data_IF_591867520870
#
_entry.id   IF_591867520870
#
_cell.length_a   1.000
_cell.length_b   1.000
_cell.length_c   1.000
_cell.angle_alpha   90.00
_cell.angle_beta   90.00
_cell.angle_gamma   90.00
#
_symmetry.space_group_name_H-M   'P 1'
#
loop_
_entity.id
_entity.type
_entity.pdbx_description
1 polymer ?
#
# COMPACT_ATOMS: atom_id res chain seq x y z
N UNK A 1 9.66 -31.43 3.65
CA UNK A 1 9.69 -32.36 2.87
C UNK A 1 8.42 -33.61 3.63
N UNK A 2 7.58 -34.19 3.43
CA UNK A 2 7.16 -34.94 4.62
C UNK A 2 7.33 -36.28 3.73
N UNK A 3 8.00 -37.37 3.35
CA UNK A 3 8.61 -38.73 2.98
C UNK A 3 7.02 -39.75 2.46
N UNK A 4 6.96 -39.92 1.36
CA UNK A 4 5.34 -40.55 2.00
C UNK A 4 5.37 -42.00 2.08
N UNK A 5 4.60 -42.05 2.51
CA UNK A 5 3.99 -42.71 3.37
C UNK A 5 4.30 -42.45 5.19
N UNK A 6 4.43 -41.47 5.32
CA UNK A 6 5.22 -41.08 7.26
C UNK A 6 4.43 -39.61 7.50
N UNK A 7 3.05 -39.15 6.87
CA UNK A 7 2.12 -38.13 7.06
C UNK A 7 1.96 -38.17 8.54
N UNK A 8 1.99 -39.39 9.08
CA UNK A 8 1.17 -40.19 10.82
C UNK A 8 2.23 -40.51 11.52
N UNK A 9 3.09 -39.92 10.75
CA UNK A 9 4.49 -39.35 12.07
C UNK A 9 4.77 -38.04 12.35
N UNK A 10 4.46 -37.22 11.47
CA UNK A 10 4.69 -36.32 11.79
C UNK A 10 4.30 -35.27 13.46
N UNK A 11 5.23 -34.30 13.91
CA UNK A 11 4.95 -34.26 14.96
C UNK A 11 5.21 -32.64 15.09
N UNK A 12 4.31 -31.95 15.80
CA UNK A 12 4.72 -30.28 15.89
C UNK A 12 5.68 -30.13 17.31
N UNK A 13 5.74 -28.69 17.42
CA UNK A 13 7.13 -28.69 18.81
C UNK A 13 5.96 -28.87 20.16
N UNK A 14 4.51 -28.82 19.98
CA UNK A 14 3.75 -29.08 20.76
C UNK A 14 3.46 -30.22 21.03
N UNK A 15 3.72 -31.07 19.77
CA UNK A 15 3.44 -32.84 20.48
C UNK A 15 4.58 -33.19 21.10
N UNK A 16 5.85 -32.64 20.60
CA UNK A 16 7.13 -32.83 20.66
C UNK A 16 7.38 -32.40 22.47
N UNK A 17 6.87 -31.13 23.15
CA UNK A 17 6.83 -30.85 24.67
C UNK A 17 5.68 -31.81 25.65
N UNK A 18 4.56 -32.45 24.88
CA UNK A 18 3.66 -32.58 25.27
C UNK A 18 3.96 -34.53 25.60
N UNK A 19 5.01 -34.94 24.63
CA UNK A 19 5.48 -36.14 25.38
C UNK A 19 6.39 -36.20 26.32
N UNK A 20 7.17 -35.18 26.09
CA UNK A 20 8.41 -34.88 27.44
C UNK A 20 7.39 -34.42 28.59
N UNK A 21 6.13 -34.01 28.80
CA UNK A 21 5.49 -33.36 29.98
C UNK A 21 5.80 -32.01 30.45
N UNK A 22 6.16 -31.30 29.12
CA UNK A 22 6.42 -29.82 29.17
C UNK A 22 5.66 -28.62 28.86
N UNK A 23 5.58 -27.68 28.71
CA UNK A 23 5.18 -26.60 28.34
C UNK A 23 5.38 -26.58 27.00
N UNK A 24 4.91 -26.44 25.86
CA UNK A 24 5.42 -25.76 24.30
C UNK A 24 6.86 -24.37 24.76
N UNK A 25 6.40 -23.72 25.42
CA UNK A 25 7.14 -22.71 25.43
C UNK A 25 8.36 -22.19 26.06
N UNK A 26 8.00 -23.47 27.50
CA UNK A 26 9.40 -24.23 27.94
C UNK A 26 10.96 -24.95 26.65
N UNK A 27 9.78 -25.78 26.12
CA UNK A 27 10.94 -26.18 25.01
C UNK A 27 11.59 -25.41 23.80
N UNK A 28 10.95 -24.07 23.93
CA UNK A 28 11.46 -22.96 22.80
C UNK A 28 12.43 -22.15 24.11
N UNK A 29 12.41 -22.06 25.11
CA UNK A 29 12.81 -21.17 25.93
C UNK A 29 14.39 -21.68 26.19
N UNK A 30 14.45 -23.24 26.20
CA UNK A 30 15.00 -23.85 26.59
C UNK A 30 16.00 -24.77 25.50
N UNK A 31 15.48 -24.15 23.95
CA UNK A 31 16.37 -24.27 23.07
C UNK A 31 16.95 -26.24 22.67
N UNK A 32 16.07 -26.51 23.30
CA UNK A 32 16.20 -28.14 23.01
C UNK A 32 16.18 -28.98 21.87
N UNK A 33 15.37 -28.27 21.40
CA UNK A 33 15.12 -28.50 19.71
C UNK A 33 15.74 -28.08 18.84
N UNK A 34 17.00 -27.09 19.24
CA UNK A 34 18.44 -27.00 18.49
C UNK A 34 19.45 -27.65 18.70
N UNK A 35 19.35 -28.58 20.02
CA UNK A 35 20.43 -29.23 20.52
C UNK A 35 21.23 -29.88 19.24
N UNK A 36 22.77 -29.74 19.56
CA UNK A 36 23.70 -31.05 18.58
C UNK A 36 22.63 -32.60 18.68
N UNK A 37 22.57 -32.71 17.32
CA UNK A 37 21.91 -34.30 17.08
C UNK A 37 20.35 -34.49 16.86
N UNK A 38 19.49 -33.01 17.50
CA UNK A 38 18.28 -33.13 17.99
C UNK A 38 17.81 -33.31 15.74
N UNK A 39 16.96 -34.07 15.34
CA UNK A 39 16.01 -33.64 13.97
C UNK A 39 15.83 -32.55 13.67
N UNK A 40 16.48 -32.55 11.96
CA UNK A 40 16.34 -31.31 11.49
C UNK A 40 14.53 -31.18 11.02
N UNK A 41 13.83 -30.28 11.40
CA UNK A 41 12.63 -30.10 10.71
C UNK A 41 12.37 -30.54 8.90
N UNK A 42 11.20 -31.00 9.15
CA UNK A 42 10.94 -31.24 7.73
C UNK A 42 10.83 -30.44 6.38
N UNK A 43 10.81 -29.24 6.75
CA UNK A 43 9.87 -27.96 6.22
C UNK A 43 10.89 -27.04 6.75
N UNK A 44 11.45 -25.97 5.81
CA UNK A 44 11.66 -24.36 5.98
C UNK A 44 10.95 -23.43 6.25
N UNK A 45 9.82 -23.56 6.33
CA UNK A 45 8.33 -22.69 6.85
C UNK A 45 8.27 -22.78 8.39
N UNK A 46 7.61 -21.70 8.85
CA UNK A 46 7.40 -20.66 10.09
C UNK A 46 7.35 -21.90 11.07
N UNK A 47 6.22 -23.09 10.73
CA UNK A 47 5.86 -23.93 11.83
C UNK A 47 6.77 -25.42 11.46
N UNK A 48 7.49 -25.28 12.16
CA UNK A 48 8.54 -26.28 12.29
C UNK A 48 7.67 -28.17 12.29
N UNK A 49 8.16 -29.08 11.41
CA UNK A 49 7.39 -29.72 11.67
C UNK A 49 8.73 -30.80 11.75
N UNK A 50 8.42 -31.93 12.47
CA UNK A 50 9.78 -33.06 12.71
C UNK A 50 9.17 -34.54 12.48
N UNK A 51 9.97 -35.29 12.06
CA UNK A 51 9.60 -36.52 12.01
C UNK A 51 9.42 -37.43 13.32
N UNK A 52 8.41 -38.03 13.94
CA UNK A 52 7.79 -38.63 14.96
C UNK A 52 9.11 -39.86 15.75
N UNK A 53 9.47 -40.55 14.41
CA UNK A 53 10.57 -41.64 14.52
C UNK A 53 11.98 -41.41 14.79
N UNK A 54 12.08 -40.38 14.00
CA UNK A 54 13.64 -39.31 14.17
C UNK A 54 13.62 -39.09 15.51
N UNK A 55 12.88 -38.20 16.14
CA UNK A 55 12.31 -37.36 17.04
C UNK A 55 12.70 -38.85 18.57
N UNK A 56 11.78 -40.04 18.69
CA UNK A 56 11.90 -40.58 19.30
C UNK A 56 13.36 -41.58 19.70
N UNK A 57 13.88 -41.66 18.62
CA UNK A 57 15.34 -42.35 18.22
C UNK A 57 16.46 -41.15 19.33
N UNK A 58 15.92 -40.17 18.89
CA UNK A 58 16.93 -38.68 19.30
C UNK A 58 16.59 -39.05 21.24
N UNK A 59 15.42 -39.10 21.64
CA UNK A 59 14.58 -38.77 22.99
C UNK A 59 15.26 -40.06 23.47
N UNK A 60 15.48 -41.03 23.09
CA UNK A 60 15.64 -42.47 23.71
C UNK A 60 17.54 -42.92 23.53
N UNK A 61 17.71 -41.91 23.02
CA UNK A 61 19.55 -42.14 23.03
C UNK A 61 19.97 -42.64 21.67
N UNK A 62 18.87 -42.82 21.11
CA UNK A 62 19.27 -43.85 20.07
C UNK A 62 19.88 -43.50 18.70
N UNK A 63 20.32 -43.65 18.05
CA UNK A 63 20.81 -42.95 16.62
C UNK A 63 19.40 -42.84 15.29
N UNK A 64 19.67 -41.48 15.27
CA UNK A 64 18.50 -40.72 14.58
C UNK A 64 18.56 -41.57 13.09
N UNK A 65 17.31 -42.12 12.73
CA UNK A 65 17.32 -43.25 11.39
C UNK A 65 17.36 -42.00 10.29
N UNK A 66 17.84 -42.60 9.60
CA UNK A 66 18.14 -41.51 7.73
C UNK A 66 16.82 -41.31 7.52
N UNK A 67 16.05 -40.50 6.84
CA UNK A 67 14.78 -40.64 5.79
C UNK A 67 15.20 -41.04 4.69
N UNK A 68 14.28 -41.79 4.12
CA UNK A 68 14.89 -42.00 2.72
C UNK A 68 14.87 -41.02 1.88
N UNK A 69 15.72 -41.22 0.86
CA UNK A 69 16.56 -40.18 0.26
C UNK A 69 15.99 -39.99 -0.89
N UNK A 70 15.43 -41.22 -1.45
CA UNK A 70 14.86 -41.32 -2.86
C UNK A 70 13.21 -40.74 -2.74
N UNK A 71 13.29 -39.74 -3.90
CA UNK A 71 11.73 -38.81 -4.12
C UNK A 71 10.79 -39.85 -4.50
N UNK A 72 9.87 -39.37 -4.10
CA UNK A 72 8.07 -40.37 -4.27
C UNK A 72 7.50 -39.27 -4.65
N UNK A 73 6.15 -39.72 -5.85
CA UNK A 73 5.41 -39.28 -6.34
C UNK A 73 4.34 -38.70 -5.50
N UNK A 74 4.20 -39.50 -3.60
CA UNK A 74 3.18 -38.59 -2.60
C UNK A 74 3.80 -38.45 -1.90
N UNK A 75 5.57 -37.81 -2.08
CA UNK A 75 6.11 -36.99 -1.17
C UNK A 75 5.47 -35.83 -1.07
N UNK A 76 5.15 -35.07 0.50
CA UNK A 76 4.26 -34.10 1.08
C UNK A 76 5.22 -32.77 0.57
N UNK A 77 5.33 -32.02 0.10
CA UNK A 77 6.05 -30.86 -0.65
C UNK A 77 4.94 -29.26 0.36
N UNK A 78 5.93 -28.83 1.01
CA UNK A 78 5.30 -27.63 1.97
C UNK A 78 5.59 -26.32 0.66
N UNK A 79 4.81 -25.04 1.17
CA UNK A 79 4.89 -23.71 0.41
C UNK A 79 6.35 -23.46 -0.66
N UNK A 80 7.32 -23.83 -0.25
CA UNK A 80 8.64 -23.26 -0.72
C UNK A 80 9.37 -24.78 -1.36
N UNK A 81 9.19 -26.04 -1.34
CA UNK A 81 9.53 -26.48 -1.81
C UNK A 81 8.92 -27.10 -3.16
N UNK A 82 7.55 -26.65 -2.88
CA UNK A 82 6.33 -26.97 -4.53
C UNK A 82 6.45 -26.16 -5.48
N UNK A 83 7.37 -24.91 -4.91
CA UNK A 83 8.03 -23.53 -5.33
C UNK A 83 9.52 -24.02 -5.98
N UNK A 84 10.24 -24.88 -5.35
CA UNK A 84 11.70 -25.07 -5.98
C UNK A 84 11.77 -26.46 -6.48
N UNK A 85 10.28 -27.29 -7.01
CA UNK A 85 10.40 -28.53 -7.57
C UNK A 85 10.15 -27.86 -8.87
N UNK A 86 9.37 -26.55 -9.22
CA UNK A 86 9.08 -26.24 -10.18
C UNK A 86 9.70 -25.64 -10.97
N UNK A 87 11.13 -24.87 -10.02
CA UNK A 87 11.81 -23.55 -10.55
C UNK A 87 11.51 -22.29 -10.78
N UNK A 88 9.95 -22.42 -9.62
CA UNK A 88 9.46 -20.91 -9.42
C UNK A 88 9.37 -20.24 -8.43
N UNK A 89 8.97 -18.68 -8.42
CA UNK A 89 9.32 -17.85 -7.13
C UNK A 89 8.11 -18.01 -6.71
N UNK A 90 8.34 -17.94 -4.98
CA UNK A 90 7.14 -18.11 -4.31
C UNK A 90 5.80 -17.42 -4.55
N UNK A 91 6.03 -16.13 -5.42
CA UNK A 91 5.21 -15.50 -5.25
C UNK A 91 4.41 -16.41 -6.58
N UNK A 92 4.95 -16.84 -7.79
CA UNK A 92 3.79 -17.44 -8.77
C UNK A 92 3.58 -18.48 -8.16
N UNK A 93 3.97 -19.75 -6.88
CA UNK A 93 3.48 -20.65 -6.65
C UNK A 93 2.23 -20.36 -5.45
N UNK A 94 2.51 -18.70 -5.11
CA UNK A 94 0.81 -18.44 -4.31
C UNK A 94 -0.24 -18.16 -4.68
N UNK A 95 0.05 -18.01 -6.11
CA UNK A 95 -1.00 -18.14 -7.36
C UNK A 95 -1.68 -19.15 -7.77
N UNK A 96 -0.45 -20.06 -7.91
CA UNK A 96 -1.09 -21.34 -8.31
C UNK A 96 -1.92 -22.49 -7.23
N UNK A 97 -1.55 -22.68 -5.85
CA UNK A 97 -1.67 -22.90 -4.93
C UNK A 97 -3.84 -22.69 -4.89
N UNK A 98 -4.32 -21.77 -5.50
CA UNK A 98 -5.47 -21.30 -5.52
C UNK A 98 -5.97 -21.93 -6.88
N UNK A 99 -5.34 -22.32 -7.84
CA UNK A 99 -5.97 -23.03 -9.11
C UNK A 99 -6.57 -24.17 -8.24
N UNK A 100 -8.00 -24.58 -8.85
CA UNK A 100 -8.42 -25.79 -8.46
C UNK A 100 -7.89 -27.33 -8.73
N UNK A 101 -7.03 -27.04 -9.92
CA UNK A 101 -6.25 -28.22 -10.02
C UNK A 101 -5.21 -28.85 -8.88
N UNK A 102 -4.77 -27.72 -8.29
CA UNK A 102 -4.17 -27.93 -7.44
C UNK A 102 -4.60 -27.85 -5.87
N UNK A 103 -5.34 -26.80 -5.61
CA UNK A 103 -6.32 -26.74 -4.13
C UNK A 103 -7.33 -27.87 -3.61
N UNK A 104 -7.71 -28.76 -4.76
CA UNK A 104 -8.12 -30.26 -4.64
C UNK A 104 -7.58 -30.96 -3.58
N UNK A 105 -5.97 -31.02 -4.14
CA UNK A 105 -5.23 -32.03 -3.58
C UNK A 105 -4.50 -31.08 -2.19
N UNK A 106 -4.46 -30.61 -1.57
CA UNK A 106 -3.98 -29.69 -0.24
C UNK A 106 -4.24 -30.60 0.67
N UNK A 107 -2.99 -31.09 1.57
CA UNK A 107 -3.14 -31.85 2.83
C UNK A 107 -2.55 -31.02 3.86
N UNK A 108 -3.14 -30.76 4.70
CA UNK A 108 -2.71 -30.27 6.10
C UNK A 108 -2.35 -30.76 7.23
N UNK A 109 -1.51 -30.72 7.31
CA UNK A 109 -0.30 -31.62 8.42
C UNK A 109 0.40 -30.55 9.51
N UNK A 110 -0.23 -30.57 10.76
CA UNK A 110 0.52 -29.61 11.67
C UNK A 110 0.22 -28.27 11.54
N UNK A 111 -1.00 -27.64 11.03
CA UNK A 111 -1.25 -26.47 10.35
C UNK A 111 -0.89 -26.23 9.41
N UNK A 112 -0.27 -26.97 8.55
CA UNK A 112 0.67 -26.43 7.16
C UNK A 112 0.32 -27.23 6.14
N UNK A 113 -0.13 -25.98 4.95
CA UNK A 113 -0.84 -26.83 3.74
C UNK A 113 0.51 -27.49 2.78
N UNK A 114 0.15 -28.50 2.27
CA UNK A 114 1.41 -29.58 1.46
C UNK A 114 0.69 -29.87 0.36
N UNK A 115 1.03 -29.96 -0.76
CA UNK A 115 1.03 -30.77 -2.07
C UNK A 115 1.83 -32.21 -2.07
N UNK A 116 0.82 -33.37 -2.88
CA UNK A 116 1.81 -34.80 -3.19
C UNK A 116 2.70 -33.94 -4.31
N UNK A 117 3.78 -34.63 -4.75
CA UNK A 117 4.78 -34.46 -5.55
C UNK A 117 4.49 -34.52 -6.59
N UNK A 118 3.65 -35.22 -7.34
CA UNK A 118 2.73 -35.64 -8.46
C UNK A 118 1.92 -34.29 -8.80
N UNK A 119 0.90 -34.03 -8.33
CA UNK A 119 0.47 -33.24 -8.34
C UNK A 119 0.99 -32.29 -8.86
N UNK A 120 2.15 -31.42 -8.18
CA UNK A 120 2.80 -30.31 -8.14
C UNK A 120 4.04 -30.55 -9.62
N UNK A 121 4.43 -31.29 -9.81
CA UNK A 121 4.82 -31.60 -11.18
C UNK A 121 3.90 -32.14 -12.23
N UNK A 122 3.15 -32.44 -12.06
CA UNK A 122 2.09 -32.49 -13.19
C UNK A 122 1.17 -31.86 -13.51
N UNK A 123 0.93 -31.32 -12.32
CA UNK A 123 0.33 -29.06 -12.85
C UNK A 123 0.94 -28.78 -13.92
N UNK A 124 0.34 -29.12 -15.23
CA UNK A 124 0.19 -28.05 -16.26
C UNK A 124 -1.08 -26.93 -16.34
N UNK A 125 -0.33 -25.59 -15.87
CA UNK A 125 -1.10 -24.20 -16.08
C UNK A 125 -2.09 -24.34 -17.17
N UNK A 126 -3.04 -24.51 -17.05
CA UNK A 126 -4.01 -24.46 -18.69
C UNK A 126 -3.38 -23.09 -19.07
N UNK A 127 -3.22 -23.15 -20.12
CA UNK A 127 -2.52 -22.61 -21.46
C UNK A 127 -4.04 -21.28 -21.52
N UNK A 128 -3.32 -20.19 -20.70
CA UNK A 128 -4.07 -18.92 -20.77
C UNK A 128 -4.97 -19.02 -22.01
N UNK A 129 -6.36 -19.87 -21.54
CA UNK A 129 -7.52 -18.95 -22.82
C UNK A 129 -7.37 -17.81 -23.04
N UNK A 130 -7.01 -17.19 -23.96
CA UNK A 130 -7.68 -15.90 -24.57
C UNK A 130 -9.34 -15.38 -24.31
N UNK A 131 -9.72 -15.94 -23.63
CA UNK A 131 -10.35 -14.95 -22.96
C UNK A 131 -9.14 -13.38 -22.56
N UNK A 132 -10.29 -12.84 -23.61
CA UNK A 132 -9.17 -11.01 -23.38
C UNK A 132 -9.46 -10.69 -21.97
N UNK A 133 -8.44 -10.79 -20.69
CA UNK A 133 -7.95 -10.77 -19.21
C UNK A 133 -7.37 -11.57 -18.60
N UNK A 134 -5.95 -10.57 -18.84
CA UNK A 134 -5.08 -11.29 -17.98
C UNK A 134 -3.72 -11.60 -18.48
N UNK A 135 -2.64 -10.74 -19.56
CA UNK A 135 -1.41 -10.85 -19.44
C UNK A 135 -1.26 -9.46 -18.87
N UNK A 136 -0.15 -9.60 -17.74
CA UNK A 136 0.08 -8.48 -17.34
C UNK A 136 1.49 -7.93 -17.66
N UNK A 137 1.19 -7.03 -18.22
CA UNK A 137 2.17 -6.25 -19.06
C UNK A 137 1.89 -5.55 -20.55
N UNK A 138 1.80 -4.70 -19.83
CA UNK A 138 1.57 -3.41 -21.16
C UNK A 138 2.11 -3.27 -22.43
N UNK A 139 2.05 -3.57 -23.40
CA UNK A 139 3.04 -3.21 -24.51
C UNK A 139 3.37 -2.04 -24.80
N UNK A 140 4.75 -1.86 -24.79
CA UNK A 140 5.69 -0.96 -25.12
C UNK A 140 4.78 -0.02 -26.00
N UNK A 141 4.05 1.22 -25.69
CA UNK A 141 3.57 2.51 -26.11
C UNK A 141 2.33 2.48 -25.81
N UNK A 142 1.15 1.82 -25.26
CA UNK A 142 -0.49 2.12 -25.38
C UNK A 142 -0.62 2.63 -24.26
N UNK A 143 -0.66 4.07 -24.69
CA UNK A 143 -1.49 5.60 -23.79
C UNK A 143 -2.73 4.60 -23.04
N UNK A 144 -2.61 5.80 -21.48
CA UNK A 144 -4.05 5.48 -20.78
C UNK A 144 -5.43 5.49 -21.70
N UNK A 145 -6.14 4.57 -21.88
CA UNK A 145 -6.93 4.55 -22.66
C UNK A 145 -8.11 5.42 -22.70
N UNK A 146 -8.35 6.11 -21.18
CA UNK A 146 -8.81 7.43 -21.10
C UNK A 146 -8.10 8.79 -20.81
N UNK A 147 -8.09 9.89 -21.08
CA UNK A 147 -6.79 10.84 -21.12
C UNK A 147 -7.42 11.15 -19.64
N UNK A 148 -6.02 11.77 -19.14
CA UNK A 148 -6.09 11.57 -17.74
C UNK A 148 -6.96 12.93 -17.17
N UNK A 149 -7.61 13.94 -17.76
CA UNK A 149 -8.25 14.88 -17.29
C UNK A 149 -9.62 14.39 -17.60
N UNK A 150 -10.25 13.48 -18.00
CA UNK A 150 -11.65 12.92 -18.34
C UNK A 150 -11.70 11.89 -17.10
N UNK A 151 -10.21 11.05 -16.45
CA UNK A 151 -10.63 9.91 -15.49
C UNK A 151 -11.32 10.60 -14.19
N UNK A 152 -11.30 11.73 -13.71
CA UNK A 152 -12.19 12.30 -12.32
C UNK A 152 -14.10 11.94 -12.83
N UNK A 153 -14.22 12.57 -14.00
CA UNK A 153 -15.70 12.78 -14.36
C UNK A 153 -16.17 11.15 -14.87
N UNK A 154 -15.54 9.97 -15.62
CA UNK A 154 -15.70 8.75 -15.35
C UNK A 154 -15.92 7.91 -14.21
N UNK A 155 -14.87 8.33 -13.31
CA UNK A 155 -14.87 7.43 -11.70
C UNK A 155 -16.17 7.77 -11.29
N UNK A 156 -16.04 9.37 -11.24
CA UNK A 156 -17.39 9.85 -10.66
C UNK A 156 -19.22 9.11 -11.14
N UNK A 157 -18.93 9.00 -12.09
CA UNK A 157 -20.23 8.08 -13.04
C UNK A 157 -20.15 7.22 -12.40
N UNK A 158 -19.16 6.31 -12.18
CA UNK A 158 -19.27 4.78 -12.56
C UNK A 158 -19.11 4.81 -10.50
N UNK A 159 -19.08 5.94 -9.91
CA UNK A 159 -19.31 5.42 -7.97
C UNK A 159 -21.05 5.85 -8.34
N UNK A 160 -22.04 6.61 -8.86
CA UNK A 160 -22.98 7.29 -8.93
C UNK A 160 -23.98 5.99 -9.15
N UNK A 161 -23.59 5.03 -10.17
CA UNK A 161 -24.03 3.75 -10.33
C UNK A 161 -23.60 2.75 -9.18
N UNK A 162 -22.09 2.90 -8.35
CA UNK A 162 -22.31 1.94 -7.73
C UNK A 162 -21.21 2.33 -6.31
N UNK A 163 -21.69 2.87 -5.26
CA UNK A 163 -21.30 3.22 -4.26
C UNK A 163 -19.96 2.51 -3.55
N UNK A 164 -20.10 1.12 -4.14
CA UNK A 164 -19.38 0.11 -3.19
C UNK A 164 -18.14 -0.05 -4.56
N UNK A 165 -17.98 0.65 -5.56
CA UNK A 165 -17.29 0.24 -6.56
C UNK A 165 -15.35 0.42 -5.81
N UNK A 166 -15.11 -0.62 -6.64
CA UNK A 166 -13.76 -1.12 -6.60
C UNK A 166 -12.59 -0.70 -7.04
N UNK A 167 -11.13 -0.10 -6.56
CA UNK A 167 -9.48 0.14 -7.57
C UNK A 167 -9.68 -1.03 -8.71
N UNK A 168 -10.18 -2.13 -8.70
CA UNK A 168 -10.39 -3.50 -9.40
C UNK A 168 -11.28 -3.18 -10.55
N UNK A 169 -12.17 -2.87 -10.09
CA UNK A 169 -13.22 -2.79 -11.49
C UNK A 169 -13.16 -1.13 -12.20
N UNK A 170 -13.07 -0.27 -11.50
CA UNK A 170 -12.80 1.00 -12.12
C UNK A 170 -11.00 0.50 -13.45
N UNK A 171 -10.21 -0.27 -12.78
CA UNK A 171 -9.43 -0.22 -13.63
C UNK A 171 -9.21 -1.24 -14.80
N UNK A 172 -10.65 -2.02 -14.76
CA UNK A 172 -10.74 -2.93 -15.42
C UNK A 172 -11.46 -2.58 -16.65
N UNK A 173 -12.74 -1.70 -15.84
CA UNK A 173 -13.49 -0.60 -17.25
C UNK A 173 -13.04 0.32 -17.18
N UNK A 174 -12.09 1.40 -17.08
CA UNK A 174 -11.49 2.00 -17.63
C UNK A 174 -9.89 2.09 -18.37
N UNK A 175 -9.69 0.64 -17.81
CA UNK A 175 -7.94 0.42 -18.60
C UNK A 175 -7.22 1.06 -18.50
N UNK A 176 -7.03 1.65 -17.19
CA UNK A 176 -6.21 2.28 -15.96
C UNK A 176 -5.39 1.05 -15.42
N UNK A 177 -4.19 2.06 -14.63
CA UNK A 177 -3.32 1.52 -13.74
C UNK A 177 -4.12 1.33 -12.38
N UNK A 178 -4.04 0.32 -11.49
CA UNK A 178 -4.49 -0.25 -10.01
C UNK A 178 -4.33 1.31 -9.09
N UNK A 179 -2.94 1.53 -9.43
CA UNK A 179 -3.16 2.87 -8.37
C UNK A 179 -3.51 3.71 -9.08
N UNK A 180 -3.12 4.58 -10.12
CA UNK A 180 -4.22 4.85 -10.92
C UNK A 180 -6.02 5.13 -10.31
N UNK A 181 -6.40 4.28 -10.88
CA UNK A 181 -7.74 3.74 -10.15
C UNK A 181 -7.70 4.48 -8.75
N UNK A 182 -7.05 3.67 -7.76
CA UNK A 182 -7.00 3.99 -6.50
C UNK A 182 -7.19 5.27 -6.06
N UNK A 183 -5.85 6.30 -6.56
CA UNK A 183 -5.79 7.66 -6.33
C UNK A 183 -7.18 8.34 -7.28
N UNK A 184 -7.96 8.20 -8.07
CA UNK A 184 -9.42 8.56 -8.50
C UNK A 184 -10.38 8.35 -8.05
N UNK A 185 -10.66 7.31 -7.53
CA UNK A 185 -11.51 6.86 -6.01
C UNK A 185 -11.21 7.49 -4.76
N UNK A 186 -10.24 7.76 -4.46
CA UNK A 186 -9.88 8.21 -3.40
C UNK A 186 -10.09 10.23 -3.70
N UNK A 187 -9.85 10.17 -4.72
CA UNK A 187 -9.90 12.14 -4.65
C UNK A 187 -11.56 11.92 -5.13
N UNK A 188 -12.15 11.51 -6.32
CA UNK A 188 -13.43 11.33 -6.31
C UNK A 188 -14.16 11.44 -4.55
N UNK A 189 -14.58 10.21 -4.28
CA UNK A 189 -15.13 9.67 -2.63
C UNK A 189 -14.92 11.31 -1.63
N UNK A 190 -13.63 11.85 -1.53
CA UNK A 190 -13.03 13.01 -1.07
C UNK A 190 -14.00 14.08 -0.83
N UNK A 191 -13.88 14.38 -2.17
CA UNK A 191 -14.31 15.93 -2.85
C UNK A 191 -16.33 15.60 -2.54
N UNK A 192 -16.78 14.46 -2.60
CA UNK A 192 -18.17 14.35 -2.37
C UNK A 192 -18.07 14.77 -1.33
N UNK A 193 -17.58 13.49 -0.18
CA UNK A 193 -17.48 13.86 0.60
C UNK A 193 -17.55 15.45 1.59
N UNK A 194 -16.92 15.75 1.42
CA UNK A 194 -16.61 17.16 1.51
C UNK A 194 -17.36 18.30 1.04
N UNK A 195 -17.92 18.14 -0.26
CA UNK A 195 -19.40 18.72 -0.37
C UNK A 195 -20.32 18.55 0.71
N UNK A 196 -20.51 17.34 1.13
CA UNK A 196 -21.57 16.89 2.04
C UNK A 196 -21.66 17.39 3.12
N UNK A 197 -20.39 17.10 3.71
CA UNK A 197 -19.56 17.80 5.02
C UNK A 197 -20.13 19.73 4.98
N UNK A 198 -19.71 19.96 3.82
CA UNK A 198 -19.80 21.38 3.77
C UNK A 198 -21.27 22.14 3.86
N UNK A 199 -22.07 20.97 3.07
CA UNK A 199 -23.58 21.63 3.01
C UNK A 199 -24.62 21.64 4.17
N UNK A 200 -23.59 19.88 5.21
CA UNK A 200 -24.80 19.66 5.43
C UNK A 200 -24.49 19.84 7.22
N UNK A 201 -23.14 20.29 7.70
CA UNK A 201 -22.48 20.23 8.75
C UNK A 201 -22.18 18.77 9.81
N UNK A 202 -21.93 17.73 8.58
CA UNK A 202 -22.04 16.31 9.35
C UNK A 202 -20.21 16.42 9.40
N UNK A 203 -19.99 15.08 9.99
CA UNK A 203 -18.84 14.32 9.86
C UNK A 203 -18.57 13.38 8.25
N UNK A 204 -17.14 13.44 8.56
CA UNK A 204 -16.85 12.31 7.37
C UNK A 204 -17.29 10.98 7.38
N UNK A 205 -17.76 10.65 8.52
CA UNK A 205 -18.02 9.02 8.47
C UNK A 205 -19.50 9.17 7.94
N UNK A 206 -20.33 10.16 9.31
CA UNK A 206 -21.78 10.38 8.32
C UNK A 206 -22.06 10.73 6.65
N UNK A 207 -21.02 11.74 6.60
CA UNK A 207 -21.33 12.03 4.86
C UNK A 207 -20.47 10.64 3.93
N UNK A 208 -19.60 10.04 4.56
CA UNK A 208 -19.36 8.57 3.97
C UNK A 208 -21.17 7.23 4.20
N UNK A 209 -22.01 6.89 5.26
CA UNK A 209 -22.83 6.91 5.14
C UNK A 209 -24.04 7.42 4.20
N UNK A 210 -24.43 8.28 4.31
CA UNK A 210 -24.90 9.15 3.18
C UNK A 210 -24.33 9.02 2.09
N UNK A 211 -23.73 8.85 1.39
CA UNK A 211 -23.31 8.63 0.16
C UNK A 211 -23.18 7.18 0.04
N UNK A 212 -23.46 6.67 1.04
CA UNK A 212 -23.83 5.00 0.67
C UNK A 212 -22.54 3.76 0.70
N UNK A 213 -21.15 4.47 0.98
CA UNK A 213 -19.74 4.36 0.50
C UNK A 213 -19.43 3.16 1.65
N UNK A 214 -18.90 2.09 1.41
CA UNK A 214 -18.75 1.23 2.68
C UNK A 214 -17.18 1.57 3.55
N UNK A 215 -17.18 1.51 4.75
CA UNK A 215 -16.56 1.92 5.47
C UNK A 215 -15.00 0.74 5.64
N UNK A 216 -14.87 0.21 5.08
CA UNK A 216 -13.73 -0.78 4.95
C UNK A 216 -12.87 0.14 3.62
N UNK A 217 -13.22 0.53 2.98
CA UNK A 217 -12.93 1.51 1.74
C UNK A 217 -13.04 3.08 1.35
N UNK A 218 -13.47 3.75 2.41
CA UNK A 218 -13.12 5.06 2.85
C UNK A 218 -12.24 5.65 4.08
N UNK A 219 -11.86 4.74 4.49
CA UNK A 219 -10.89 5.39 5.69
C UNK A 219 -9.85 6.25 5.04
N UNK A 220 -9.17 6.20 3.83
CA UNK A 220 -8.33 7.08 3.34
C UNK A 220 -8.97 8.29 2.37
N UNK A 221 -10.48 8.17 2.13
CA UNK A 221 -11.03 9.01 1.58
C UNK A 221 -11.34 10.37 2.87
N UNK A 222 -11.93 9.52 3.96
CA UNK A 222 -12.63 10.25 5.16
C UNK A 222 -11.49 11.55 5.38
N UNK A 223 -10.10 10.77 5.87
CA UNK A 223 -9.04 11.70 6.41
C UNK A 223 -8.77 12.95 4.63
N UNK A 224 -8.82 12.37 3.82
CA UNK A 224 -8.76 13.41 2.55
C UNK A 224 -10.15 14.30 2.30
N UNK A 225 -11.30 14.31 2.38
CA UNK A 225 -12.42 15.01 3.00
C UNK A 225 -12.02 15.78 3.78
N UNK A 226 -11.47 15.69 4.61
CA UNK A 226 -11.70 16.76 5.87
C UNK A 226 -9.94 17.79 5.61
N UNK A 227 -9.62 17.28 5.17
CA UNK A 227 -8.23 17.77 3.89
C UNK A 227 -8.72 18.90 2.95
N UNK A 228 -10.00 18.18 2.27
CA UNK A 228 -10.50 19.45 1.10
C UNK A 228 -10.81 20.34 1.68
N UNK A 229 -12.06 20.09 2.87
CA UNK A 229 -12.60 20.87 3.81
C UNK A 229 -11.88 21.81 4.01
N UNK A 230 -10.57 21.80 4.91
CA UNK A 230 -9.81 23.05 5.38
C UNK A 230 -9.10 23.85 4.68
N UNK A 231 -8.88 23.14 3.42
CA UNK A 231 -8.68 23.77 1.90
C UNK A 231 -9.50 24.65 1.73
N UNK A 232 -10.80 24.24 1.31
CA UNK A 232 -12.17 25.61 0.94
C UNK A 232 -11.84 26.70 1.75
N UNK A 233 -11.71 26.33 3.14
CA UNK A 233 -11.71 27.15 4.11
C UNK A 233 -10.39 28.17 4.05
N UNK A 234 -9.39 28.04 3.60
CA UNK A 234 -8.52 28.61 3.28
C UNK A 234 -8.46 29.85 1.99
N UNK A 235 -9.68 29.20 1.47
CA UNK A 235 -9.58 30.02 -0.10
C UNK A 235 -9.34 31.50 0.05
N UNK A 236 -10.00 32.00 0.87
CA UNK A 236 -10.69 33.69 1.06
C UNK A 236 -9.21 34.38 1.49
N UNK A 237 -8.40 33.22 2.38
CA UNK A 237 -6.97 33.49 2.85
C UNK A 237 -6.04 33.77 1.73
N UNK A 238 -6.13 33.03 1.11
CA UNK A 238 -4.97 32.89 -0.03
C UNK A 238 -5.73 33.46 -1.28
N UNK A 239 -6.55 34.27 -1.40
CA UNK A 239 -7.11 35.17 -2.51
C UNK A 239 -6.58 36.41 -1.73
N UNK A 240 -6.79 36.71 -0.40
CA UNK A 240 -6.30 38.21 0.05
C UNK A 240 -4.80 38.07 -0.22
N UNK A 241 -3.76 36.64 0.35
CA UNK A 241 -2.56 36.87 0.14
C UNK A 241 -2.34 36.89 -1.47
N UNK A 242 -2.81 36.68 -2.58
CA UNK A 242 -2.94 36.31 -4.19
C UNK A 242 -2.75 38.00 -4.80
N UNK A 243 -3.96 38.52 -4.05
CA UNK A 243 -4.18 40.04 -4.25
C UNK A 243 -3.18 40.94 -3.83
N UNK A 244 -2.66 40.58 -2.97
CA UNK A 244 -2.09 41.66 -2.18
C UNK A 244 -0.27 41.30 -2.66
N UNK A 245 -0.25 40.08 -3.45
CA UNK A 245 1.19 40.01 -3.50
C UNK A 245 0.91 40.69 -5.14
N UNK A 246 -0.16 41.25 -5.85
CA UNK A 246 -0.45 41.34 -7.41
C UNK A 246 -0.26 42.67 -7.14
N UNK A 247 -1.04 43.87 -5.95
CA UNK A 247 -0.65 44.96 -6.09
C UNK A 247 0.53 45.27 -5.42
N UNK A 248 1.40 44.60 -4.97
CA UNK A 248 2.71 44.91 -4.73
C UNK A 248 3.42 44.88 -5.99
N UNK A 249 3.40 44.06 -7.16
CA UNK A 249 3.65 44.37 -8.37
C UNK A 249 4.60 42.91 -8.76
N UNK A 250 4.71 42.34 -7.87
CA UNK A 250 5.08 40.54 -7.81
C UNK A 250 4.08 39.55 -8.77
N UNK A 251 2.95 39.43 -9.05
CA UNK A 251 2.35 38.76 -9.81
C UNK A 251 1.68 39.39 -10.97
N UNK A 252 1.64 38.92 -12.06
CA UNK A 252 0.94 39.57 -13.07
C UNK A 252 -1.04 39.51 -12.88
N UNK A 253 -0.84 38.58 -12.05
CA UNK A 253 -2.48 38.20 -11.74
C UNK A 253 -3.06 38.02 -10.28
N UNK A 254 -4.08 38.49 -9.46
CA UNK A 254 -4.15 38.30 -8.20
C UNK A 254 -5.55 37.23 -8.08
N UNK A 255 -5.20 36.08 -9.34
CA UNK A 255 -5.65 34.49 -9.32
C UNK A 255 -5.37 34.10 -8.21
N UNK A 256 -6.16 33.77 -7.39
CA UNK A 256 -6.18 32.42 -5.92
C UNK A 256 -5.28 31.15 -6.69
N UNK A 257 -4.37 30.82 -5.93
CA UNK A 257 -3.93 29.61 -6.07
C UNK A 257 -4.91 28.92 -5.91
N UNK A 258 -4.85 27.14 -6.67
CA UNK A 258 -5.38 25.81 -6.52
C UNK A 258 -4.62 25.65 -4.81
N UNK A 259 -5.59 24.74 -4.00
CA UNK A 259 -4.89 24.14 -3.02
C UNK A 259 -4.57 22.75 -3.22
N UNK A 260 -3.67 22.21 -2.92
CA UNK A 260 -3.06 20.97 -3.70
C UNK A 260 -3.13 20.08 -2.05
N UNK A 261 -3.35 18.36 -2.57
CA UNK A 261 -3.32 17.39 -1.56
C UNK A 261 -2.18 16.68 -1.70
N UNK A 262 -0.89 16.96 -1.62
CA UNK A 262 0.07 16.04 -1.80
C UNK A 262 -0.04 14.53 -0.98
N UNK A 263 -0.72 15.04 0.53
CA UNK A 263 -0.37 13.36 1.38
C UNK A 263 -2.07 13.83 1.75
N UNK A 264 -2.85 12.79 2.02
CA UNK A 264 -4.58 12.73 2.40
C UNK A 264 -4.57 13.86 3.46
N UNK A 265 -3.61 14.29 4.30
CA UNK A 265 -3.89 14.87 5.61
C UNK A 265 -3.37 16.26 5.71
N UNK A 266 -2.96 16.81 4.18
CA UNK A 266 -2.30 18.04 4.18
C UNK A 266 -3.18 19.01 2.99
N UNK A 267 -2.91 20.24 3.36
CA UNK A 267 -3.25 21.22 2.61
C UNK A 267 -1.80 22.16 1.97
N UNK A 268 -1.51 22.51 0.48
CA UNK A 268 -0.65 23.33 0.51
C UNK A 268 -0.72 23.71 -0.77
N UNK A 269 -0.58 25.40 -0.84
CA UNK A 269 -0.82 25.79 -1.95
C UNK A 269 0.60 26.46 -2.47
N UNK A 270 0.81 26.91 -4.20
CA UNK A 270 2.20 27.38 -4.69
C UNK A 270 1.61 28.58 -5.21
N UNK A 271 2.36 29.95 -5.14
CA UNK A 271 2.45 31.48 -5.77
C UNK A 271 3.17 31.69 -6.56
N UNK A 272 3.35 31.23 -7.96
CA UNK A 272 4.52 31.97 -8.96
C UNK A 272 4.64 33.76 -8.73
N UNK A 273 5.72 34.15 -8.37
CA UNK A 273 6.37 35.08 -8.73
C UNK A 273 6.63 35.74 -9.64
N UNK A 274 6.16 36.00 -10.81
CA UNK A 274 6.98 35.94 -12.40
C UNK A 274 7.51 37.44 -12.59
N UNK A 275 7.08 38.72 -11.59
CA UNK A 275 7.88 39.79 -11.80
C UNK A 275 9.49 39.63 -12.15
N UNK A 276 9.83 40.64 -12.68
CA UNK A 276 11.92 40.67 -12.61
C UNK A 276 12.25 40.80 -10.99
N UNK A 277 11.42 41.97 -10.27
CA UNK A 277 11.97 42.34 -9.16
C UNK A 277 11.44 41.31 -7.92
N UNK A 278 10.65 40.48 -8.14
CA UNK A 278 10.22 39.52 -7.25
C UNK A 278 11.48 38.70 -6.30
N UNK A 279 11.11 39.26 -4.61
CA UNK A 279 12.24 38.52 -4.23
C UNK A 279 13.08 37.14 -3.90
N UNK A 280 11.44 36.52 -4.88
CA UNK A 280 11.50 34.61 -4.60
C UNK A 280 11.32 34.25 -6.21
N UNK A 281 11.38 33.08 -6.24
CA UNK A 281 10.62 32.40 -8.06
C UNK A 281 9.22 32.22 -7.33
N UNK A 282 8.93 31.29 -6.29
CA UNK A 282 7.30 31.15 -5.72
C UNK A 282 7.66 31.41 -4.54
N UNK A 283 6.78 31.33 -4.19
CA UNK A 283 5.73 30.94 -2.35
C UNK A 283 4.82 29.99 -2.24
N UNK A 284 5.42 29.14 -1.18
CA UNK A 284 4.43 28.04 -0.88
C UNK A 284 3.74 28.26 0.66
N UNK A 285 2.72 27.88 0.43
CA UNK A 285 1.91 27.87 1.62
C UNK A 285 1.65 26.07 2.10
N UNK A 286 1.94 26.18 3.45
CA UNK A 286 1.35 25.16 4.39
C UNK A 286 0.75 25.11 5.17
N UNK A 287 -0.25 24.55 5.66
CA UNK A 287 -1.33 24.67 6.58
C UNK A 287 -0.52 24.37 7.94
N UNK A 288 0.40 23.72 7.64
CA UNK A 288 1.02 23.32 8.88
C UNK A 288 2.04 23.86 9.78
N UNK A 289 2.39 24.48 8.48
CA UNK A 289 4.17 25.26 8.43
C UNK A 289 4.13 26.49 8.55
N UNK A 290 2.80 27.16 7.50
CA UNK A 290 2.67 28.72 7.05
C UNK A 290 3.65 28.86 6.11
N UNK A 291 4.24 30.04 5.44
CA UNK A 291 4.96 30.50 4.43
C UNK A 291 6.18 29.95 4.17
N UNK A 292 7.11 30.00 2.93
CA UNK A 292 8.16 29.47 3.01
C UNK A 292 8.78 30.36 1.23
N UNK A 293 9.35 30.82 0.94
CA UNK A 293 10.10 30.69 -0.29
C UNK A 293 10.85 29.84 -1.46
N UNK A 294 10.53 29.62 -2.37
CA UNK A 294 10.95 28.36 -3.17
C UNK A 294 11.42 29.23 -4.12
N UNK A 295 12.78 27.98 -4.48
CA UNK A 295 13.79 28.72 -5.70
C UNK A 295 13.63 27.82 -7.30
N UNK A 296 12.15 27.52 -7.30
CA UNK A 296 11.73 27.22 -8.87
C UNK A 296 10.17 27.86 -9.02
N UNK A 297 9.95 28.66 -9.99
CA UNK A 297 8.72 28.97 -10.56
C UNK A 297 7.92 27.68 -11.09
N UNK A 298 8.38 26.73 -11.60
CA UNK A 298 8.20 25.68 -12.19
C UNK A 298 7.53 24.65 -11.40
N UNK A 299 8.80 24.17 -10.32
CA UNK A 299 8.38 23.37 -9.24
C UNK A 299 8.43 23.36 -8.03
N UNK A 300 7.36 24.53 -7.64
CA UNK A 300 8.00 25.42 -6.25
C UNK A 300 7.53 24.19 -5.49
N UNK A 301 6.92 23.45 -5.00
CA UNK A 301 6.58 22.24 -3.92
C UNK A 301 7.62 21.50 -3.99
N UNK A 302 8.27 20.67 -4.79
CA UNK A 302 9.03 19.91 -4.85
C UNK A 302 8.32 18.43 -4.63
N UNK A 303 8.98 16.99 -4.71
CA UNK A 303 8.57 15.88 -4.65
C UNK A 303 7.77 15.72 -3.37
N UNK A 304 6.45 15.39 -2.97
CA UNK A 304 6.16 14.88 -1.99
C UNK A 304 5.86 16.70 -1.07
N UNK A 305 6.05 17.79 -1.74
CA UNK A 305 5.70 18.23 -1.08
C UNK A 305 6.19 19.40 0.53
N UNK A 306 7.73 18.88 0.36
CA UNK A 306 8.24 18.09 1.62
C UNK A 306 8.60 20.14 2.11
N UNK A 307 9.09 20.48 2.96
CA UNK A 307 9.20 21.23 3.82
C UNK A 307 11.12 21.28 4.14
N UNK A 308 11.80 22.02 3.32
CA UNK A 308 13.21 22.31 3.75
C UNK A 308 13.27 23.12 4.87
N UNK A 309 14.64 23.08 5.40
CA UNK A 309 15.10 23.91 6.35
C UNK A 309 15.40 25.05 5.76
N UNK A 310 15.61 26.53 5.81
CA UNK A 310 16.03 27.80 5.84
C UNK A 310 17.50 27.68 5.20
N UNK A 311 17.68 28.25 3.62
CA UNK A 311 19.05 27.85 3.27
C UNK A 311 19.07 27.54 1.74
N UNK A 312 19.86 27.79 0.97
CA UNK A 312 19.50 27.87 -0.76
C UNK A 312 18.76 28.81 -1.22
N UNK A 313 18.26 30.03 -0.78
CA UNK A 313 17.44 30.20 -1.71
C UNK A 313 15.75 29.88 -0.85
N UNK A 314 15.57 29.19 0.07
CA UNK A 314 14.65 28.93 0.67
C UNK A 314 14.62 29.66 2.04
N UNK A 315 13.53 30.52 2.36
CA UNK A 315 13.34 31.38 3.23
C UNK A 315 11.87 30.68 4.34
N UNK A 316 11.61 30.79 5.23
CA UNK A 316 10.64 30.88 6.17
C UNK A 316 10.23 32.26 6.36
N UNK A 317 8.65 32.49 6.38
CA UNK A 317 8.04 33.71 6.11
C UNK A 317 7.46 33.48 7.39
N UNK A 318 7.34 34.90 8.08
CA UNK A 318 6.23 35.64 8.70
C UNK A 318 5.89 34.32 10.28
N UNK A 319 5.45 34.87 11.18
CA UNK A 319 4.93 33.70 12.53
C UNK A 319 3.52 33.25 12.38
N UNK A 320 3.71 31.89 12.50
CA UNK A 320 2.31 31.18 12.34
C UNK A 320 1.59 30.64 10.80
N UNK A 321 0.89 30.24 10.82
CA UNK A 321 0.16 29.04 9.25
C UNK A 321 -0.85 30.12 8.24
N UNK A 322 -1.21 31.30 9.30
CA UNK A 322 -1.91 32.29 8.32
C UNK A 322 -1.41 33.88 8.86
N UNK A 323 -0.47 34.02 8.81
CA UNK A 323 0.20 35.34 9.14
C UNK A 323 -0.93 36.63 7.71
N UNK A 324 -1.24 37.94 8.27
CA UNK A 324 -1.73 39.01 7.56
C UNK A 324 -0.95 39.11 6.59
N UNK A 325 -1.85 38.99 5.08
CA UNK A 325 -1.01 39.70 3.72
C UNK A 325 -0.19 40.81 3.73
N UNK A 326 -0.28 41.71 4.13
CA UNK A 326 0.28 42.52 4.61
C UNK A 326 1.40 42.34 5.66
N UNK A 327 2.04 41.39 6.56
CA UNK A 327 2.36 40.67 7.09
C UNK A 327 3.75 40.16 6.33
N UNK A 328 2.88 39.09 5.73
CA UNK A 328 3.67 38.50 4.18
C UNK A 328 3.98 39.56 3.79
N UNK A 329 4.23 40.22 2.76
CA UNK A 329 4.57 41.24 2.49
C UNK A 329 5.54 41.63 2.70
N UNK A 330 5.80 42.44 3.70
CA UNK A 330 6.76 42.87 4.44
C UNK A 330 7.82 42.39 5.13
N UNK A 331 7.71 40.97 5.73
CA UNK A 331 8.22 39.75 5.52
C UNK A 331 8.87 39.80 4.32
N UNK A 332 8.37 39.50 3.12
CA UNK A 332 9.17 39.16 1.87
C UNK A 332 10.13 40.95 1.51
N UNK A 333 9.59 41.89 1.94
CA UNK A 333 10.45 43.27 1.60
C UNK A 333 11.69 43.58 2.42
N UNK A 334 11.40 42.59 3.97
CA UNK A 334 12.47 42.81 4.42
C UNK A 334 13.65 42.73 4.35
N UNK A 335 13.94 41.96 3.20
CA UNK A 335 15.05 41.18 2.99
C UNK A 335 15.34 41.25 1.49
N UNK A 336 15.08 42.96 1.05
CA UNK A 336 16.13 43.72 -0.16
C UNK A 336 17.14 44.32 0.42
#
# INVERSE_FOLDING_TARGET
MIRAGRRHLVRTLADIAAQLGIAEQTLLNSGRHQAPGFPAPLGAGRTRLYDGEQVDAYLAGRPVPQLPAADDDEDLLDRQEAAALRDEPLSVWDRRRKDPAVREYVVVVGGVEHWPRRIVREYTPAPRRRTSSGAGGRPVGAGDQVPRDQLPQRVAQLLDDNPALTAGDVADRLGVHRNTATAALVQCRAERMADLMEQRAVTAAEAAAALGYPVGQTRRASVRAEAVLRGRRARPYLAAVAQALHARGWRATSTPPDVQHPEDDLCVAALTLDAPEAPAPALVWSERHGWRTATSRRHPLGRGAAWPPPGDGVRHLATGTTPTPTDLVHALDSTG
#
